data_IF_298067835733
#
_entry.id   IF_298067835733
#
_cell.length_a   1.000
_cell.length_b   1.000
_cell.length_c   1.000
_cell.angle_alpha   90.00
_cell.angle_beta   90.00
_cell.angle_gamma   90.00
#
_symmetry.space_group_name_H-M   'P 1'
#
loop_
_entity.id
_entity.type
_entity.pdbx_description
1 polymer ?
#
# COMPACT_ATOMS: atom_id res chain seq x y z
N UNK A 1 17.29 2.30 68.00
CA UNK A 1 16.41 1.97 66.39
C UNK A 1 16.91 2.63 65.59
N UNK A 2 17.55 1.96 64.38
CA UNK A 2 18.21 3.04 63.33
C UNK A 2 17.13 4.09 62.80
N UNK A 3 17.70 4.99 62.87
CA UNK A 3 16.67 6.37 61.85
C UNK A 3 17.29 5.90 60.15
N UNK A 4 18.56 5.54 60.47
CA UNK A 4 19.32 4.89 58.84
C UNK A 4 18.69 3.81 58.12
N UNK A 5 17.59 2.73 59.18
CA UNK A 5 17.07 2.06 58.23
C UNK A 5 16.00 1.89 57.58
N UNK A 6 15.45 3.35 58.65
CA UNK A 6 13.83 3.66 57.63
C UNK A 6 14.08 4.46 56.86
N UNK A 7 15.23 5.46 57.07
CA UNK A 7 15.62 6.23 55.76
C UNK A 7 16.05 5.14 54.02
N UNK A 8 16.66 4.15 54.33
CA UNK A 8 17.01 3.09 53.39
C UNK A 8 15.91 2.64 52.90
N UNK A 9 15.27 2.25 53.81
CA UNK A 9 13.73 1.46 53.48
C UNK A 9 12.90 2.68 52.72
N UNK A 10 12.61 3.91 53.17
CA UNK A 10 12.32 4.78 52.43
C UNK A 10 12.22 5.28 51.08
N UNK A 11 14.09 5.26 51.09
CA UNK A 11 14.52 5.51 49.72
C UNK A 11 14.30 4.42 48.64
N UNK A 12 14.58 2.73 49.05
CA UNK A 12 14.76 1.87 48.32
C UNK A 12 12.85 1.94 47.63
N UNK A 13 12.24 2.17 48.71
CA UNK A 13 10.07 2.46 48.71
C UNK A 13 10.05 3.27 47.25
N UNK A 14 10.23 4.23 47.38
CA UNK A 14 10.45 5.71 46.56
C UNK A 14 11.00 5.77 45.32
N UNK A 15 12.07 4.60 45.38
CA UNK A 15 12.78 4.44 43.79
C UNK A 15 12.17 3.11 42.74
N UNK A 16 11.19 2.23 44.12
CA UNK A 16 10.61 1.45 43.16
C UNK A 16 9.08 1.70 42.60
N UNK A 17 8.95 3.21 43.73
CA UNK A 17 7.27 3.48 42.77
C UNK A 17 8.05 4.73 41.39
N UNK A 18 8.84 5.11 41.51
CA UNK A 18 9.57 5.83 40.58
C UNK A 18 9.82 5.15 39.52
N UNK A 19 10.08 3.80 39.08
CA UNK A 19 10.40 2.44 38.55
C UNK A 19 9.36 1.93 37.93
N UNK A 20 8.18 1.83 38.75
CA UNK A 20 7.32 1.22 38.44
C UNK A 20 6.15 2.46 37.60
N UNK A 21 6.28 3.80 37.74
CA UNK A 21 5.66 4.56 37.16
C UNK A 21 6.20 4.86 35.69
N UNK A 22 7.15 4.70 35.58
CA UNK A 22 8.38 5.13 34.48
C UNK A 22 7.62 3.67 33.14
N UNK A 23 8.16 2.15 34.11
CA UNK A 23 7.69 1.54 33.50
C UNK A 23 5.89 1.61 33.04
N UNK A 24 4.96 2.32 33.51
CA UNK A 24 3.41 2.28 33.54
C UNK A 24 3.11 3.25 32.39
N UNK A 25 4.33 4.42 32.41
CA UNK A 25 4.30 5.62 31.40
C UNK A 25 5.09 5.20 29.88
N UNK A 26 5.79 4.34 29.60
CA UNK A 26 6.11 3.71 28.44
C UNK A 26 5.23 2.51 27.77
N UNK A 27 4.30 2.21 28.70
CA UNK A 27 3.37 1.07 28.41
C UNK A 27 2.59 2.08 27.72
N UNK A 28 1.64 2.92 28.52
CA UNK A 28 0.90 4.03 28.22
C UNK A 28 1.43 4.82 26.58
N UNK A 29 2.45 5.33 26.61
CA UNK A 29 3.02 5.61 25.51
C UNK A 29 2.86 4.93 23.97
N UNK A 30 3.16 3.47 24.30
CA UNK A 30 2.65 2.54 23.16
C UNK A 30 1.94 2.23 23.17
N UNK A 31 0.51 2.13 24.11
CA UNK A 31 -0.76 1.95 23.43
C UNK A 31 -1.32 3.17 22.89
N UNK A 32 -0.75 4.27 23.02
CA UNK A 32 -0.81 5.54 22.40
C UNK A 32 -0.37 5.36 21.09
N UNK A 33 0.09 4.86 20.41
CA UNK A 33 1.28 5.19 19.00
C UNK A 33 0.22 3.76 18.56
N UNK A 34 -0.50 2.91 19.10
CA UNK A 34 -1.46 1.73 18.66
C UNK A 34 -2.21 2.30 18.24
N UNK A 35 -3.05 3.06 19.12
CA UNK A 35 -4.37 3.93 18.59
C UNK A 35 -4.18 4.87 17.57
N UNK A 36 -2.74 5.35 17.56
CA UNK A 36 -2.74 6.46 16.49
C UNK A 36 -2.24 5.99 15.44
N UNK A 37 -1.58 4.80 15.08
CA UNK A 37 -1.42 3.80 14.37
C UNK A 37 -2.68 3.11 13.79
N UNK A 38 -3.83 2.47 14.40
CA UNK A 38 -5.26 2.40 14.26
C UNK A 38 -5.73 3.07 13.33
N UNK A 39 -5.99 4.37 13.57
CA UNK A 39 -6.63 6.24 12.76
C UNK A 39 -5.95 6.01 11.56
N UNK A 40 -4.34 5.91 11.23
CA UNK A 40 -3.97 5.70 10.09
C UNK A 40 -4.30 4.83 9.19
N UNK A 41 -4.25 3.48 9.45
CA UNK A 41 -5.08 2.81 9.02
C UNK A 41 -6.16 2.66 8.63
N UNK A 42 -7.15 3.05 9.09
CA UNK A 42 -8.72 3.44 8.64
C UNK A 42 -8.67 4.68 8.34
N UNK A 43 -7.79 5.82 7.86
CA UNK A 43 -7.74 6.61 7.33
C UNK A 43 -7.73 6.42 5.61
N UNK A 44 -6.48 5.32 6.03
CA UNK A 44 -5.88 4.65 4.60
C UNK A 44 -7.14 3.64 3.80
N UNK A 45 -7.98 2.97 4.80
CA UNK A 45 -8.92 2.10 3.86
C UNK A 45 -9.92 3.11 3.40
N UNK A 46 -10.46 4.25 4.00
CA UNK A 46 -11.66 5.01 3.39
C UNK A 46 -11.14 5.78 2.60
N UNK A 47 -9.96 6.11 2.31
CA UNK A 47 -9.12 6.60 1.23
C UNK A 47 -9.38 6.02 0.06
N UNK A 48 -8.35 4.60 0.17
CA UNK A 48 -8.55 3.28 -0.50
C UNK A 48 -9.95 3.25 -1.14
N UNK A 49 -10.85 3.27 -0.55
CA UNK A 49 -12.70 2.54 -1.40
C UNK A 49 -13.15 4.10 -1.37
N UNK A 50 -12.29 5.45 -2.13
CA UNK A 50 -12.90 6.72 -2.31
C UNK A 50 -13.31 6.27 -3.97
N UNK A 51 -14.77 7.14 -4.30
CA UNK A 51 -14.55 6.36 -5.66
C UNK A 51 -13.94 7.43 -6.42
N UNK A 52 -13.25 8.43 -6.33
CA UNK A 52 -12.00 9.20 -7.06
C UNK A 52 -11.25 8.42 -7.26
N UNK A 53 -10.70 7.98 -6.37
CA UNK A 53 -9.29 6.91 -6.26
C UNK A 53 -9.89 6.18 -6.72
N UNK A 54 -10.59 5.02 -7.00
CA UNK A 54 -11.26 3.95 -7.32
C UNK A 54 -11.39 3.99 -9.04
N UNK A 55 -12.09 5.41 -9.44
CA UNK A 55 -11.87 5.69 -11.04
C UNK A 55 -10.40 5.54 -11.40
N UNK A 56 -9.72 6.80 -10.74
CA UNK A 56 -8.18 7.13 -10.74
C UNK A 56 -7.26 5.32 -11.16
N UNK A 57 -7.92 4.58 -10.38
CA UNK A 57 -7.25 3.56 -10.30
C UNK A 57 -7.23 2.14 -11.81
N UNK A 58 -8.78 2.45 -12.13
CA UNK A 58 -9.22 2.56 -13.29
C UNK A 58 -8.35 3.54 -14.24
N UNK A 59 -8.58 3.88 -14.42
CA UNK A 59 -8.47 4.80 -15.67
C UNK A 59 -6.59 4.67 -15.51
N UNK A 60 -5.54 4.41 -15.12
CA UNK A 60 -4.57 4.19 -15.02
C UNK A 60 -4.49 2.57 -15.45
N UNK A 61 -5.21 1.44 -15.03
CA UNK A 61 -5.07 0.15 -15.50
C UNK A 61 -5.67 0.07 -16.61
N UNK A 62 -6.61 0.75 -17.38
CA UNK A 62 -7.36 0.48 -18.83
C UNK A 62 -6.72 1.44 -19.45
N UNK A 63 -6.11 2.67 -19.32
CA UNK A 63 -6.95 3.86 -20.20
C UNK A 63 -5.11 4.55 -20.47
N UNK A 64 -4.80 4.38 -19.29
CA UNK A 64 -3.01 5.21 -19.51
C UNK A 64 -2.09 4.43 -20.67
N UNK A 65 -2.26 3.40 -20.32
CA UNK A 65 -1.25 2.90 -21.58
C UNK A 65 -1.32 2.89 -22.98
N UNK A 66 -2.52 3.83 -23.46
CA UNK A 66 -3.09 3.97 -24.48
C UNK A 66 -2.63 5.33 -24.63
N UNK A 67 -3.17 6.35 -23.77
CA UNK A 67 -3.24 7.70 -23.63
C UNK A 67 -1.16 7.75 -24.01
N UNK A 68 -0.69 7.30 -22.98
CA UNK A 68 0.65 7.96 -23.03
C UNK A 68 1.30 7.94 -24.14
N UNK A 69 0.83 7.21 -25.29
CA UNK A 69 1.39 7.17 -26.58
C UNK A 69 1.13 8.75 -27.48
N UNK A 70 0.10 9.63 -26.79
CA UNK A 70 0.22 10.45 -27.00
C UNK A 70 1.30 11.16 -26.88
N UNK A 71 1.78 12.41 -28.04
CA UNK A 71 2.92 13.57 -27.88
C UNK A 71 2.22 14.26 -26.53
N UNK A 72 0.98 14.84 -27.51
CA UNK A 72 0.62 16.05 -26.80
C UNK A 72 0.39 15.67 -25.20
N UNK A 73 -0.65 15.03 -24.76
CA UNK A 73 -0.76 14.43 -23.52
C UNK A 73 0.99 14.11 -22.84
N UNK A 74 1.83 14.03 -23.47
CA UNK A 74 2.81 13.45 -22.37
C UNK A 74 3.57 15.17 -22.54
N UNK A 75 3.30 16.35 -23.40
CA UNK A 75 3.66 17.19 -23.31
C UNK A 75 3.37 17.98 -22.01
N UNK A 76 2.15 17.79 -22.05
CA UNK A 76 1.21 18.44 -20.97
C UNK A 76 1.43 17.91 -19.60
N UNK A 77 2.17 16.62 -19.39
CA UNK A 77 2.64 16.14 -18.16
C UNK A 77 3.94 16.52 -17.72
N UNK A 78 4.91 17.41 -18.93
CA UNK A 78 6.34 17.81 -18.86
C UNK A 78 6.17 19.09 -18.37
N UNK A 79 5.12 19.35 -18.14
CA UNK A 79 4.53 21.08 -17.39
C UNK A 79 4.75 21.18 -15.68
N UNK A 80 5.70 22.39 -15.71
CA UNK A 80 6.36 22.47 -14.48
C UNK A 80 4.82 23.49 -14.09
N UNK A 81 4.28 22.99 -12.52
CA UNK A 81 3.27 23.75 -11.99
C UNK A 81 1.77 22.82 -12.12
N UNK A 82 0.63 23.27 -11.60
CA UNK A 82 -0.31 22.14 -11.34
C UNK A 82 -0.19 21.64 -12.52
N UNK A 83 -1.11 20.46 -12.43
CA UNK A 83 -1.64 19.07 -13.52
C UNK A 83 -3.00 19.11 -13.01
N UNK A 84 -4.06 19.31 -13.73
CA UNK A 84 -5.15 19.42 -13.95
C UNK A 84 -5.63 17.62 -13.30
N UNK A 85 -5.97 17.15 -12.30
CA UNK A 85 -5.90 15.86 -11.60
C UNK A 85 -7.10 15.02 -12.71
N UNK A 86 -8.28 16.28 -13.30
CA UNK A 86 -9.51 15.40 -14.09
C UNK A 86 -9.40 15.18 -15.34
N UNK A 87 -8.15 15.66 -15.61
CA UNK A 87 -7.27 15.13 -16.99
C UNK A 87 -6.16 14.10 -17.29
N UNK A 88 -5.63 14.35 -16.26
CA UNK A 88 -4.71 13.65 -15.56
C UNK A 88 -5.42 12.54 -14.45
N UNK A 89 -5.49 12.01 -14.14
CA UNK A 89 -5.73 10.83 -13.10
C UNK A 89 -5.12 9.79 -12.63
N UNK A 90 -4.06 9.87 -13.47
CA UNK A 90 -2.85 9.00 -13.11
C UNK A 90 -1.91 10.05 -11.65
N UNK A 91 -1.71 11.35 -11.95
CA UNK A 91 -1.45 12.05 -10.53
C UNK A 91 -2.47 11.66 -9.12
N UNK A 92 -3.90 11.66 -9.00
CA UNK A 92 -4.23 10.80 -8.15
C UNK A 92 -3.61 9.47 -7.48
N UNK A 93 -3.44 8.29 -8.27
CA UNK A 93 -2.76 7.55 -7.77
C UNK A 93 -1.31 7.93 -7.78
N UNK A 94 -0.69 8.47 -8.74
CA UNK A 94 1.18 8.78 -7.93
C UNK A 94 1.02 9.59 -6.66
N UNK A 95 0.01 10.36 -6.33
CA UNK A 95 0.15 10.76 -5.00
C UNK A 95 -0.15 10.62 -3.75
N UNK A 96 -1.58 9.26 -4.25
CA UNK A 96 -1.83 8.59 -3.46
C UNK A 96 -0.73 7.68 -3.03
N UNK A 97 -0.12 6.92 -3.57
CA UNK A 97 0.78 5.60 -3.10
C UNK A 97 2.06 6.41 -3.01
N UNK A 98 2.55 8.24 -3.00
CA UNK A 98 3.55 8.83 -2.38
C UNK A 98 3.51 8.65 -0.95
N UNK A 99 1.95 9.14 -0.85
CA UNK A 99 1.71 9.77 0.64
C UNK A 99 1.80 8.22 1.24
N UNK A 100 1.44 7.44 0.98
CA UNK A 100 1.75 5.63 1.53
C UNK A 100 3.24 5.71 2.03
N UNK A 101 3.76 5.64 0.66
CA UNK A 101 5.41 5.90 0.69
C UNK A 101 5.99 6.46 1.65
N UNK A 102 5.20 7.69 2.39
CA UNK A 102 5.34 8.72 3.26
C UNK A 102 5.26 8.15 4.39
N UNK A 103 3.78 7.38 4.66
CA UNK A 103 3.56 6.81 6.21
C UNK A 103 4.34 5.57 6.67
N UNK A 104 4.41 4.73 6.06
CA UNK A 104 5.55 3.95 5.92
C UNK A 104 7.46 4.29 6.48
N UNK A 105 7.40 5.03 5.45
CA UNK A 105 9.02 5.76 5.44
C UNK A 105 8.92 6.46 7.15
N UNK A 106 8.09 6.72 7.72
CA UNK A 106 7.94 7.38 9.17
C UNK A 106 7.27 6.46 9.86
N UNK A 107 7.60 4.70 9.71
CA UNK A 107 7.03 4.21 10.52
C UNK A 107 5.60 4.24 11.05
N UNK A 108 4.87 5.32 11.03
CA UNK A 108 3.70 5.30 11.16
C UNK A 108 2.53 4.49 10.66
N UNK A 109 2.84 3.79 9.66
CA UNK A 109 1.90 2.46 8.83
C UNK A 109 3.18 1.18 8.85
N UNK A 110 3.22 0.50 9.97
CA UNK A 110 4.15 -0.99 10.09
C UNK A 110 4.15 -1.51 8.77
N UNK A 111 5.03 -1.62 7.78
CA UNK A 111 5.67 -1.82 6.26
C UNK A 111 5.25 -3.65 5.99
N UNK A 112 5.40 -4.52 7.32
CA UNK A 112 5.33 -5.67 6.83
C UNK A 112 3.24 -5.81 7.26
N UNK A 113 2.71 -5.68 7.61
CA UNK A 113 1.52 -5.50 7.53
C UNK A 113 0.90 -4.83 6.38
N UNK A 114 1.45 -3.68 6.11
CA UNK A 114 0.96 -3.17 5.01
C UNK A 114 1.09 -3.45 3.49
N UNK A 115 2.58 -4.33 3.72
CA UNK A 115 3.25 -5.07 2.41
C UNK A 115 2.48 -6.34 2.00
N UNK A 116 2.01 -7.36 3.26
CA UNK A 116 1.07 -8.45 3.13
C UNK A 116 0.17 -7.91 2.15
N UNK A 117 -0.70 -7.06 2.20
CA UNK A 117 -1.70 -6.43 1.98
C UNK A 117 -1.58 -6.07 0.22
N UNK A 118 -0.50 -5.00 0.36
CA UNK A 118 0.10 -4.24 -0.81
C UNK A 118 0.77 -4.28 -1.91
N UNK A 119 1.55 -4.88 -1.58
CA UNK A 119 2.93 -5.23 -2.40
C UNK A 119 2.22 -5.82 -3.94
N UNK A 120 1.35 -6.33 -4.13
CA UNK A 120 1.15 -6.69 -5.58
C UNK A 120 0.62 -5.69 -6.34
N UNK A 121 -0.47 -5.14 -5.69
CA UNK A 121 -0.73 -3.61 -6.10
C UNK A 121 0.19 -3.10 -6.51
N UNK A 122 0.93 -1.99 -5.78
CA UNK A 122 1.99 -1.43 -5.64
C UNK A 122 2.78 -1.69 -6.94
N UNK A 123 3.40 -2.91 -6.89
CA UNK A 123 4.64 -3.35 -7.65
C UNK A 123 3.64 -3.45 -9.37
N UNK A 124 2.06 -3.48 -9.48
CA UNK A 124 1.63 -3.44 -10.86
C UNK A 124 1.71 -2.02 -11.08
N UNK A 125 1.00 -1.33 -10.47
CA UNK A 125 1.11 0.27 -10.43
C UNK A 125 1.96 1.40 -10.75
N UNK A 126 3.52 0.72 -9.80
CA UNK A 126 4.95 1.30 -9.98
C UNK A 126 5.32 1.00 -11.98
N UNK A 127 4.98 0.09 -12.67
CA UNK A 127 5.39 -0.60 -13.91
C UNK A 127 4.67 0.40 -14.72
N UNK A 128 3.01 0.77 -14.23
CA UNK A 128 2.50 1.45 -15.39
C UNK A 128 2.31 2.97 -15.10
N UNK A 129 3.11 3.25 -14.25
CA UNK A 129 3.24 5.01 -13.72
C UNK A 129 4.58 5.24 -14.13
N UNK A 130 5.62 4.30 -14.02
CA UNK A 130 6.92 4.76 -14.28
C UNK A 130 7.31 5.48 -15.55
N UNK A 131 6.66 4.93 -16.71
CA UNK A 131 6.73 6.24 -17.59
C UNK A 131 6.29 7.96 -17.30
N UNK A 132 5.26 8.04 -16.79
CA UNK A 132 4.30 9.10 -16.37
C UNK A 132 5.72 9.84 -15.53
N UNK A 133 6.52 9.13 -14.17
CA UNK A 133 7.12 9.27 -13.70
C UNK A 133 8.59 9.93 -14.38
N UNK A 134 8.72 9.06 -15.02
CA UNK A 134 10.07 9.60 -15.82
C UNK A 134 9.92 11.01 -16.64
N UNK A 135 8.38 10.83 -17.21
CA UNK A 135 8.27 12.03 -17.99
C UNK A 135 8.28 13.79 -16.81
N UNK A 136 7.71 13.33 -15.51
CA UNK A 136 7.36 14.41 -14.60
C UNK A 136 9.34 14.52 -14.39
N UNK A 137 9.68 13.85 -13.81
CA UNK A 137 11.26 13.81 -12.96
C UNK A 137 12.24 14.89 -13.84
N UNK A 138 11.80 14.28 -15.80
CA UNK A 138 13.03 15.34 -16.30
C UNK A 138 12.49 17.44 -16.08
N UNK A 139 11.73 18.01 -15.60
CA UNK A 139 11.92 18.91 -15.24
C UNK A 139 11.84 19.20 -13.84
N UNK A 140 11.34 18.38 -13.00
CA UNK A 140 11.13 18.30 -11.28
C UNK A 140 12.30 17.99 -10.76
N UNK A 141 13.08 16.82 -11.19
CA UNK A 141 13.83 16.27 -10.48
C UNK A 141 13.33 14.99 -9.85
N UNK A 142 14.63 14.21 -9.37
CA UNK A 142 14.17 12.86 -8.76
C UNK A 142 13.41 13.07 -7.62
N UNK A 143 13.22 13.92 -6.79
CA UNK A 143 12.33 13.89 -5.67
C UNK A 143 11.21 13.79 -6.19
N UNK A 144 10.73 13.94 -7.52
CA UNK A 144 9.14 13.66 -7.71
C UNK A 144 8.49 11.97 -7.56
N UNK A 145 7.88 12.09 -6.38
CA UNK A 145 7.23 10.85 -6.39
C UNK A 145 8.22 9.98 -6.18
N UNK A 146 9.36 10.48 -4.98
CA UNK A 146 10.48 9.53 -4.21
C UNK A 146 9.93 8.62 -3.07
N UNK A 147 9.18 8.90 -2.82
CA UNK A 147 8.51 8.34 -1.75
C UNK A 147 7.25 7.08 -2.22
N UNK A 148 6.82 7.25 -3.20
CA UNK A 148 6.18 6.02 -4.15
C UNK A 148 7.38 4.96 -4.54
N UNK A 149 8.30 5.76 -5.32
CA UNK A 149 9.83 4.58 -5.67
C UNK A 149 9.91 3.69 -4.16
N UNK A 150 9.80 4.00 -3.53
CA UNK A 150 10.79 3.86 -2.23
C UNK A 150 9.58 2.37 -1.78
N UNK A 151 8.46 3.05 -2.00
CA UNK A 151 7.47 1.67 -1.34
C UNK A 151 7.09 1.19 -2.58
N UNK A 152 7.61 0.68 -3.63
CA UNK A 152 7.70 -0.18 -4.97
C UNK A 152 8.92 -0.84 -4.59
N UNK A 153 10.08 -0.03 -4.21
CA UNK A 153 10.91 -0.85 -3.92
C UNK A 153 11.13 -1.82 -2.96
N UNK A 154 10.23 -1.39 -2.03
CA UNK A 154 10.03 -2.77 -0.59
C UNK A 154 9.13 -3.10 -0.79
N UNK A 155 8.18 -3.29 -2.04
CA UNK A 155 7.29 -4.23 -2.69
C UNK A 155 7.70 -5.47 -3.12
N UNK A 156 9.02 -4.84 -4.41
CA UNK A 156 9.75 -6.12 -5.03
C UNK A 156 10.51 -6.76 -3.97
N UNK A 157 11.23 -6.37 -3.65
CA UNK A 157 11.45 -7.34 -2.16
C UNK A 157 10.90 -8.00 -1.20
N UNK A 158 9.70 -7.85 -0.77
CA UNK A 158 8.81 -8.32 -0.09
C UNK A 158 8.09 -9.38 -0.88
N UNK A 159 7.65 -9.22 -2.23
CA UNK A 159 7.03 -10.18 -2.89
C UNK A 159 8.92 -11.54 -3.70
N UNK A 160 9.97 -11.08 -3.40
CA UNK A 160 10.77 -12.12 -2.88
C UNK A 160 11.29 -12.74 -2.09
N UNK A 161 10.79 -12.56 -0.95
CA UNK A 161 10.91 -13.25 0.38
C UNK A 161 9.86 -14.00 0.62
N UNK A 162 8.49 -13.65 0.05
CA UNK A 162 7.02 -14.08 0.22
C UNK A 162 6.42 -14.68 -1.07
N UNK A 163 6.98 -15.36 -2.47
CA UNK A 163 6.76 -15.94 -3.57
C UNK A 163 5.52 -16.26 -3.04
N UNK A 164 5.04 -17.46 -2.70
CA UNK A 164 3.72 -17.88 -2.08
C UNK A 164 2.22 -16.88 -1.30
N UNK A 165 3.07 -15.70 -1.14
CA UNK A 165 2.15 -15.12 0.15
C UNK A 165 2.81 -15.50 1.21
N UNK A 166 2.13 -15.02 2.69
CA UNK A 166 2.32 -14.91 4.11
C UNK A 166 1.07 -15.95 4.73
N UNK A 167 0.67 -16.78 4.08
CA UNK A 167 -0.51 -17.40 4.54
C UNK A 167 0.12 -18.38 5.63
N UNK A 168 -0.51 -18.33 6.95
CA UNK A 168 -0.28 -18.63 8.14
C UNK A 168 0.11 -20.15 7.73
N UNK A 169 1.38 -20.24 8.59
CA UNK A 169 2.45 -21.81 8.75
C UNK A 169 1.57 -23.22 9.79
N UNK A 170 1.27 -23.91 8.46
CA UNK A 170 0.53 -24.87 9.65
C UNK A 170 -1.26 -24.93 9.64
N UNK A 171 -1.81 -24.14 8.90
CA UNK A 171 -3.14 -23.96 8.54
C UNK A 171 -3.52 -24.42 7.80
N UNK A 172 -4.43 -25.72 7.42
CA UNK A 172 -4.82 -26.04 5.82
C UNK A 172 -5.23 -24.99 5.24
N UNK A 173 -4.94 -25.28 3.78
CA UNK A 173 -5.88 -23.91 3.18
C UNK A 173 -6.95 -24.89 2.74
N UNK A 174 -8.22 -24.37 2.68
CA UNK A 174 -9.67 -24.69 1.63
C UNK A 174 -9.27 -25.61 -0.02
N UNK A 175 -9.86 -26.53 -0.20
CA UNK A 175 -9.53 -27.03 -1.64
C UNK A 175 -10.05 -25.82 -2.14
N UNK A 176 -9.78 -25.45 -3.35
CA UNK A 176 -10.69 -24.74 -4.28
C UNK A 176 -10.38 -25.73 -5.57
N UNK A 177 -11.33 -25.43 -6.47
CA UNK A 177 -12.45 -26.43 -7.51
C UNK A 177 -12.31 -25.64 -8.20
N UNK A 178 -11.92 -25.09 -9.39
CA UNK A 178 -11.72 -24.46 -10.41
C UNK A 178 -12.26 -25.00 -11.47
N UNK A 179 -13.65 -24.77 -11.36
CA UNK A 179 -14.42 -25.70 -12.48
C UNK A 179 -14.85 -24.84 -13.64
N UNK A 180 -13.77 -23.88 -14.01
CA UNK A 180 -13.78 -23.22 -15.34
C UNK A 180 -12.84 -23.63 -16.19
N UNK A 181 -11.55 -23.84 -15.44
CA UNK A 181 -10.23 -24.58 -15.88
C UNK A 181 -10.15 -24.68 -17.44
N UNK A 182 -11.14 -25.81 -17.59
CA UNK A 182 -11.14 -26.82 -18.31
C UNK A 182 -11.65 -25.70 -19.65
N UNK A 183 -12.83 -24.57 -19.62
CA UNK A 183 -13.38 -24.08 -20.17
C UNK A 183 -12.17 -22.80 -20.81
N UNK A 184 -11.40 -22.54 -19.16
CA UNK A 184 -10.79 -21.23 -19.92
C UNK A 184 -8.93 -21.41 -20.45
N UNK A 185 -9.09 -22.75 -20.39
CA UNK A 185 -8.00 -23.67 -21.37
C UNK A 185 -8.51 -24.03 -23.01
N UNK A 186 -9.95 -23.27 -23.53
CA UNK A 186 -10.35 -23.69 -24.85
C UNK A 186 -9.38 -22.17 -25.40
N UNK A 187 -9.28 -22.18 -26.60
CA UNK A 187 -9.09 -21.29 -27.12
C UNK A 187 -10.18 -20.32 -27.74
N UNK A 188 -10.25 -18.99 -27.42
CA UNK A 188 -10.86 -17.90 -27.00
C UNK A 188 -12.19 -18.41 -28.36
N UNK A 189 -13.33 -18.64 -28.01
CA UNK A 189 -13.94 -18.51 -29.52
C UNK A 189 -14.37 -17.50 -30.17
N UNK A 190 -13.83 -17.46 -31.09
CA UNK A 190 -13.99 -16.13 -32.09
C UNK A 190 -15.18 -15.42 -31.98
N UNK A 191 -15.37 -14.33 -31.91
CA UNK A 191 -16.50 -13.20 -31.31
C UNK A 191 -17.67 -13.74 -32.51
N UNK A 192 -17.69 -14.25 -33.42
CA UNK A 192 -18.51 -14.87 -34.36
C UNK A 192 -18.99 -16.38 -34.78
N UNK A 193 -18.58 -17.10 -33.97
CA UNK A 193 -18.97 -18.39 -33.60
C UNK A 193 -20.42 -18.87 -33.42
N UNK A 194 -20.95 -19.07 -33.92
CA UNK A 194 -22.62 -19.55 -33.95
C UNK A 194 -22.57 -20.05 -32.53
N UNK A 195 -24.00 -19.66 -31.50
CA UNK A 195 -24.28 -20.42 -30.27
C UNK A 195 -24.40 -21.59 -30.46
N UNK A 196 -24.05 -22.74 -29.49
CA UNK A 196 -23.96 -24.04 -29.66
C UNK A 196 -25.70 -24.06 -29.30
N UNK A 197 -26.42 -24.76 -30.35
CA UNK A 197 -27.88 -25.04 -30.18
C UNK A 197 -27.99 -25.90 -28.58
N UNK A 198 -29.05 -25.44 -28.18
CA UNK A 198 -29.35 -25.99 -26.52
C UNK A 198 -29.52 -26.85 -26.87
N UNK A 199 -28.68 -27.98 -25.31
CA UNK A 199 -28.77 -29.12 -25.69
C UNK A 199 -30.24 -29.75 -24.60
N UNK A 200 -31.31 -30.46 -25.68
CA UNK A 200 -32.37 -30.69 -24.99
C UNK A 200 -31.98 -31.72 -23.80
N UNK A 201 -32.88 -31.34 -22.78
CA UNK A 201 -32.52 -32.32 -21.59
C UNK A 201 -34.48 -33.50 -21.75
#
# INVERSE_FOLDING_TARGET
MNLELWNTVAGIGTFFVILVTAVAAVIELKHMTAKNQLQAVLSLQREFRDPELQEALRYVQFYLPQKIRDPQYRAELARIGFIDSRVHMEMTVCNFFNQMGTLVKNDIVDAEAFLDQTSRIIDAYWKLLAPVIAILRRKRGDEQYQNFEYLAALSKEWRKEHPTGVYPKGVPRMPLEDTWLAEDELPARAPDAPEPAPVAR
#
